data_IF_384319819066
#
_entry.id   IF_384319819066
#
_cell.length_a   1.000
_cell.length_b   1.000
_cell.length_c   1.000
_cell.angle_alpha   90.00
_cell.angle_beta   90.00
_cell.angle_gamma   90.00
#
_symmetry.space_group_name_H-M   'P 1'
#
loop_
_entity.id
_entity.type
_entity.pdbx_description
1 polymer ?
#
# COMPACT_ATOMS: atom_id res chain seq x y z
N UNK A 1 -1.45 -0.09 -19.55
CA UNK A 1 -1.97 0.56 -18.34
C UNK A 1 -1.13 1.78 -18.72
N UNK A 2 -2.02 3.00 -18.95
CA UNK A 2 -0.89 4.00 -19.20
C UNK A 2 -0.89 4.98 -18.08
N UNK A 3 -0.92 4.13 -17.12
CA UNK A 3 -1.00 4.61 -15.21
C UNK A 3 0.87 4.42 -14.81
N UNK A 4 1.12 5.67 -15.39
CA UNK A 4 2.87 6.14 -15.18
C UNK A 4 2.90 6.18 -13.58
N UNK A 5 2.42 5.69 -12.61
CA UNK A 5 2.93 5.51 -11.22
C UNK A 5 4.22 5.24 -10.78
N UNK A 6 5.07 5.50 -9.93
CA UNK A 6 6.32 4.76 -9.67
C UNK A 6 5.90 3.38 -9.21
N UNK A 7 5.04 2.90 -8.81
CA UNK A 7 4.87 1.61 -8.56
C UNK A 7 4.90 0.94 -10.23
N UNK A 8 4.08 1.14 -10.63
CA UNK A 8 3.76 0.88 -12.15
C UNK A 8 5.22 1.03 -12.75
N UNK A 9 5.96 1.74 -12.93
CA UNK A 9 7.19 2.16 -13.71
C UNK A 9 7.84 0.76 -12.88
N UNK A 10 8.11 0.69 -11.50
CA UNK A 10 9.16 -0.18 -11.04
C UNK A 10 9.07 -1.53 -11.45
N UNK A 11 7.65 -2.00 -11.36
CA UNK A 11 6.62 -3.23 -12.02
C UNK A 11 7.47 -3.44 -13.53
N UNK A 12 7.12 -2.63 -14.40
CA UNK A 12 7.51 -2.39 -16.04
C UNK A 12 9.57 -2.95 -16.04
N UNK A 13 10.03 -1.83 -15.57
CA UNK A 13 11.79 -2.20 -15.10
C UNK A 13 12.12 -3.48 -14.77
N UNK A 14 11.24 -3.86 -13.49
CA UNK A 14 11.38 -5.03 -13.09
C UNK A 14 11.33 -6.19 -14.45
N UNK A 15 9.87 -6.12 -14.65
CA UNK A 15 9.53 -7.05 -15.75
C UNK A 15 10.73 -7.17 -17.15
N UNK A 16 10.65 -5.56 -17.85
CA UNK A 16 11.87 -5.26 -18.73
C UNK A 16 13.74 -5.92 -18.36
N UNK A 17 13.78 -6.06 -17.27
CA UNK A 17 15.07 -6.70 -16.50
C UNK A 17 15.28 -8.48 -16.93
N UNK A 18 13.79 -8.85 -16.71
CA UNK A 18 14.00 -10.19 -16.61
C UNK A 18 13.91 -10.77 -18.41
N UNK A 19 12.71 -10.34 -19.22
CA UNK A 19 13.14 -10.54 -20.29
C UNK A 19 14.65 -10.18 -20.99
N UNK A 20 15.12 -9.62 -20.93
CA UNK A 20 16.81 -9.05 -21.14
C UNK A 20 17.83 -10.31 -20.38
N UNK A 21 17.37 -11.00 -19.28
CA UNK A 21 18.38 -12.03 -18.66
C UNK A 21 18.54 -13.43 -19.33
N UNK A 22 17.65 -13.39 -19.85
CA UNK A 22 17.43 -15.03 -20.47
C UNK A 22 17.23 -16.43 -19.92
N UNK A 23 17.12 -16.07 -18.28
CA UNK A 23 16.88 -17.09 -17.60
C UNK A 23 15.96 -17.95 -18.02
N UNK A 24 16.22 -19.02 -18.24
CA UNK A 24 15.94 -20.00 -19.57
C UNK A 24 14.39 -21.08 -19.40
N UNK A 25 13.50 -20.49 -17.85
CA UNK A 25 12.59 -21.12 -17.36
C UNK A 25 11.84 -20.45 -17.49
N UNK A 26 11.52 -18.95 -18.03
CA UNK A 26 10.36 -18.83 -18.30
C UNK A 26 10.80 -18.10 -19.55
N UNK A 27 10.37 -18.77 -20.18
CA UNK A 27 9.74 -18.60 -21.70
C UNK A 27 8.13 -18.03 -21.45
N UNK A 28 8.52 -16.37 -21.89
CA UNK A 28 8.18 -15.28 -22.34
C UNK A 28 8.01 -15.74 -23.51
N UNK A 29 7.07 -16.30 -24.49
CA UNK A 29 6.95 -16.29 -26.22
C UNK A 29 6.30 -14.57 -26.46
N UNK A 30 7.71 -14.53 -26.57
CA UNK A 30 7.38 -13.01 -27.41
C UNK A 30 7.07 -13.39 -28.62
N UNK A 31 5.36 -13.73 -28.59
CA UNK A 31 4.57 -13.60 -29.57
C UNK A 31 4.42 -11.81 -29.65
N UNK A 32 4.16 -11.06 -30.19
CA UNK A 32 3.59 -10.17 -30.19
C UNK A 32 2.44 -10.10 -31.03
N UNK A 33 2.00 -11.03 -30.54
CA UNK A 33 0.43 -11.11 -30.94
C UNK A 33 -0.40 -10.27 -29.74
N UNK A 34 -1.06 -8.94 -30.12
CA UNK A 34 -1.40 -8.03 -29.76
C UNK A 34 -2.54 -8.11 -28.68
N UNK A 35 -2.13 -8.14 -27.42
CA UNK A 35 -3.11 -8.70 -26.21
C UNK A 35 -3.91 -7.73 -26.13
N UNK A 36 -3.95 -6.22 -26.64
CA UNK A 36 -4.82 -5.15 -26.71
C UNK A 36 -5.83 -5.72 -27.54
N UNK A 37 -5.84 -6.27 -28.49
CA UNK A 37 -6.94 -6.59 -29.09
C UNK A 37 -7.75 -7.67 -28.35
N UNK A 38 -7.42 -8.52 -27.55
CA UNK A 38 -8.47 -9.01 -26.75
C UNK A 38 -8.90 -8.77 -25.51
N UNK A 39 -8.80 -7.40 -24.86
CA UNK A 39 -9.18 -6.85 -23.79
C UNK A 39 -11.00 -6.79 -24.16
N UNK A 40 -11.34 -7.21 -23.17
CA UNK A 40 -12.87 -7.00 -23.36
C UNK A 40 -13.17 -5.71 -22.12
N UNK A 41 -11.96 -5.37 -21.15
CA UNK A 41 -12.97 -4.23 -20.07
C UNK A 41 -11.88 -3.81 -19.25
N UNK A 42 -11.56 -2.70 -18.99
CA UNK A 42 -10.07 -2.27 -18.61
C UNK A 42 -10.69 -1.22 -17.45
N UNK A 43 -10.13 -1.39 -16.06
CA UNK A 43 -10.47 -0.49 -14.95
C UNK A 43 -9.44 0.48 -14.37
N UNK A 44 -9.15 1.45 -14.61
CA UNK A 44 -7.27 1.92 -13.91
C UNK A 44 -7.60 1.84 -12.44
N UNK A 45 -6.35 1.70 -12.08
CA UNK A 45 -6.40 1.95 -10.07
C UNK A 45 -6.95 3.44 -9.97
N UNK A 46 -7.56 2.61 -8.55
CA UNK A 46 -8.55 3.77 -7.87
C UNK A 46 -8.20 3.71 -6.63
N UNK A 47 -7.62 4.86 -5.89
CA UNK A 47 -7.72 4.87 -4.36
C UNK A 47 -8.76 4.70 -3.78
N UNK A 48 -9.91 4.71 -3.97
CA UNK A 48 -11.01 4.14 -3.18
C UNK A 48 -11.13 2.25 -3.15
N UNK A 49 -11.10 2.09 -4.58
CA UNK A 49 -10.74 -0.15 -4.80
C UNK A 49 -9.33 -0.41 -4.26
N UNK A 50 -8.41 0.97 -4.57
CA UNK A 50 -6.78 -0.66 -4.25
C UNK A 50 -6.58 -0.87 -5.24
N UNK A 51 -7.14 -1.34 -6.03
CA UNK A 51 -6.75 -2.27 -6.85
C UNK A 51 -7.42 -1.56 -8.65
N UNK A 52 -6.75 -1.66 -9.76
CA UNK A 52 -7.12 -2.15 -11.16
C UNK A 52 -7.37 -3.60 -12.01
N UNK A 53 -8.62 -3.39 -12.32
CA UNK A 53 -8.47 -4.86 -13.32
C UNK A 53 -8.24 -4.93 -14.86
N UNK A 54 -7.62 -5.54 -15.36
CA UNK A 54 -8.51 -5.88 -16.65
C UNK A 54 -9.15 -7.57 -17.29
N UNK A 55 -9.78 -7.42 -18.00
CA UNK A 55 -11.05 -8.34 -18.30
C UNK A 55 -10.49 -8.95 -19.75
N UNK A 56 -10.47 -10.49 -20.07
CA UNK A 56 -10.35 -11.16 -21.00
C UNK A 56 -11.56 -11.83 -20.64
N UNK A 57 -11.40 -12.76 -21.69
CA UNK A 57 -12.32 -13.71 -22.45
C UNK A 57 -12.52 -15.01 -21.22
N UNK A 58 -11.18 -15.22 -21.09
CA UNK A 58 -11.49 -16.07 -19.69
C UNK A 58 -11.11 -15.61 -18.37
N UNK A 59 -11.43 -14.38 -18.25
CA UNK A 59 -11.41 -13.81 -17.03
C UNK A 59 -11.14 -12.39 -16.67
N UNK A 60 -11.24 -12.00 -15.25
CA UNK A 60 -10.29 -10.48 -14.92
C UNK A 60 -9.77 -10.55 -14.38
N UNK A 61 -8.32 -10.17 -14.63
CA UNK A 61 -6.99 -10.05 -13.54
C UNK A 61 -7.24 -8.63 -13.06
N UNK A 62 -6.44 -9.17 -11.93
CA UNK A 62 -6.58 -7.76 -10.67
C UNK A 62 -5.06 -7.47 -10.23
N UNK A 63 -4.69 -6.39 -9.98
CA UNK A 63 -3.98 -6.30 -9.55
C UNK A 63 -3.83 -4.76 -8.47
N UNK A 64 -3.42 -5.40 -6.83
CA UNK A 64 -3.16 -3.96 -6.27
C UNK A 64 -3.59 -4.83 -4.58
N UNK A 65 -4.08 -3.89 -3.54
CA UNK A 65 -3.93 -4.56 -2.27
C UNK A 65 -4.87 -5.62 -1.78
N UNK A 66 -4.04 -6.98 -1.57
CA UNK A 66 -4.52 -7.94 -1.31
C UNK A 66 -5.89 -7.83 -0.64
N UNK A 67 -5.97 -7.32 0.40
CA UNK A 67 -7.09 -6.90 1.48
C UNK A 67 -8.29 -6.37 0.30
N UNK A 68 -8.02 -5.82 -0.60
CA UNK A 68 -9.54 -5.52 -1.13
C UNK A 68 -10.06 -6.05 -2.71
N UNK A 69 -8.64 -6.84 -2.72
CA UNK A 69 -9.18 -7.65 -3.47
C UNK A 69 -9.68 -9.25 -3.19
N UNK A 70 -9.40 -9.74 -2.49
CA UNK A 70 -9.69 -10.94 -1.52
C UNK A 70 -10.82 -10.49 -0.68
N UNK A 71 -10.80 -9.34 -0.05
CA UNK A 71 -11.72 -9.25 1.22
C UNK A 71 -12.11 -10.41 2.17
N UNK A 72 -12.86 -11.05 2.74
CA UNK A 72 -12.99 -11.67 3.39
C UNK A 72 -12.11 -13.23 3.46
N UNK A 73 -11.45 -13.33 2.27
CA UNK A 73 -11.18 -14.28 1.66
C UNK A 73 -9.56 -13.79 2.42
N UNK A 74 -9.00 -12.73 2.28
CA UNK A 74 -7.94 -12.25 2.59
C UNK A 74 -6.71 -12.87 3.74
N UNK A 75 -7.40 -14.16 4.80
CA UNK A 75 -6.95 -14.45 5.76
C UNK A 75 -5.91 -15.85 4.79
N UNK A 76 -6.34 -16.50 3.93
CA UNK A 76 -5.99 -17.31 2.99
C UNK A 76 -4.51 -16.66 2.22
N UNK A 77 -3.82 -15.95 2.35
CA UNK A 77 -2.80 -14.91 1.88
C UNK A 77 -2.02 -14.27 2.60
N UNK A 78 -2.85 -14.34 3.77
CA UNK A 78 -2.04 -13.04 4.97
C UNK A 78 -0.48 -13.86 5.63
N UNK A 79 -0.70 -15.15 5.63
CA UNK A 79 0.62 -15.95 6.46
C UNK A 79 1.98 -15.53 5.19
N UNK A 80 1.56 -15.62 4.25
CA UNK A 80 2.76 -15.61 2.91
C UNK A 80 3.42 -14.29 2.75
N UNK A 81 2.52 -13.14 2.54
CA UNK A 81 2.86 -12.03 2.84
C UNK A 81 3.28 -11.17 3.74
N UNK A 82 2.71 -11.95 5.00
CA UNK A 82 3.43 -10.92 6.48
C UNK A 82 4.82 -10.80 6.71
N UNK A 83 5.91 -12.07 5.78
CA UNK A 83 7.40 -11.32 6.27
C UNK A 83 7.50 -10.27 4.91
N UNK A 84 7.12 -10.14 4.65
CA UNK A 84 7.32 -8.39 3.98
C UNK A 84 7.12 -7.89 4.39
N UNK A 85 5.63 -7.55 4.85
CA UNK A 85 5.01 -6.22 5.58
C UNK A 85 5.77 -6.30 6.55
N UNK A 86 6.07 -7.29 7.42
CA UNK A 86 7.14 -6.72 8.61
C UNK A 86 8.22 -6.17 7.96
N UNK A 87 8.89 -6.20 6.82
CA UNK A 87 9.78 -5.32 6.72
C UNK A 87 10.19 -4.01 6.32
N UNK A 88 8.47 -3.81 6.18
CA UNK A 88 7.68 -2.80 5.81
C UNK A 88 7.73 -2.57 4.30
N UNK A 89 7.83 -3.85 3.24
CA UNK A 89 7.40 -3.80 1.57
C UNK A 89 5.95 -3.38 1.48
N UNK A 90 5.61 -3.22 0.66
CA UNK A 90 4.26 -2.84 0.02
C UNK A 90 4.07 -4.02 -0.97
N UNK A 91 2.83 -5.07 -0.32
CA UNK A 91 2.92 -6.36 -1.48
C UNK A 91 1.86 -5.91 -2.20
N UNK A 92 1.90 -6.36 -3.29
CA UNK A 92 0.56 -6.27 -4.31
C UNK A 92 0.23 -8.05 -4.66
N UNK A 93 -1.31 -7.74 -4.75
CA UNK A 93 -1.73 -8.81 -5.39
C UNK A 93 -1.86 -8.74 -6.77
N UNK A 94 -1.52 -9.96 -7.65
CA UNK A 94 -1.91 -10.29 -8.92
C UNK A 94 -2.79 -11.92 -8.50
N UNK A 95 -4.20 -11.22 -9.39
CA UNK A 95 -5.18 -12.22 -8.95
C UNK A 95 -6.33 -12.49 -10.20
N UNK A 96 -6.90 -13.39 -10.36
CA UNK A 96 -7.77 -14.07 -11.46
C UNK A 96 -9.24 -13.97 -10.60
N UNK A 97 -10.25 -13.15 -11.68
CA UNK A 97 -11.56 -13.52 -11.22
C UNK A 97 -12.11 -14.24 -12.05
N UNK A 98 -12.78 -15.19 -11.75
CA UNK A 98 -13.79 -16.09 -12.49
C UNK A 98 -15.29 -15.86 -11.89
N UNK A 99 -16.49 -15.62 -12.15
CA UNK A 99 -17.38 -15.22 -11.79
C UNK A 99 -17.72 -15.21 -10.59
N UNK A 100 -17.54 -15.63 -9.58
CA UNK A 100 -18.07 -16.08 -8.54
C UNK A 100 -16.78 -16.35 -7.08
N UNK A 101 -15.08 -16.60 -8.09
CA UNK A 101 -14.26 -16.97 -7.05
C UNK A 101 -12.71 -16.28 -7.59
N UNK A 102 -11.90 -15.27 -6.44
CA UNK A 102 -10.79 -14.50 -6.94
C UNK A 102 -9.75 -15.92 -6.50
N UNK A 103 -8.77 -16.09 -7.50
CA UNK A 103 -7.83 -16.54 -7.06
C UNK A 103 -6.69 -16.37 -7.19
N UNK A 104 -5.73 -16.12 -6.26
CA UNK A 104 -4.59 -15.82 -5.82
C UNK A 104 -3.23 -16.13 -6.61
N UNK A 105 -3.19 -15.33 -7.88
CA UNK A 105 -2.08 -15.88 -8.60
C UNK A 105 -0.81 -15.29 -8.17
N UNK A 106 0.00 -14.03 -7.55
CA UNK A 106 0.67 -14.39 -7.18
C UNK A 106 1.16 -12.56 -6.51
N UNK A 107 2.10 -12.70 -5.51
CA UNK A 107 2.08 -11.28 -5.19
C UNK A 107 3.69 -10.82 -6.02
N UNK A 108 3.94 -9.05 -5.72
CA UNK A 108 4.62 -8.19 -5.88
C UNK A 108 4.78 -7.67 -4.51
N UNK A 109 6.17 -8.18 -4.07
CA UNK A 109 6.65 -7.51 -2.57
C UNK A 109 7.56 -5.88 -3.51
N UNK A 110 7.53 -4.43 -2.91
CA UNK A 110 7.71 -3.80 -3.73
C UNK A 110 8.68 -3.35 -2.29
N UNK A 111 9.60 -2.94 -1.76
CA UNK A 111 10.71 -2.51 -1.27
C UNK A 111 10.44 -0.71 -1.04
N UNK A 112 10.22 -0.02 0.10
CA UNK A 112 9.94 1.33 0.23
C UNK A 112 11.19 2.26 1.14
N UNK A 113 12.61 1.79 0.24
CA UNK A 113 13.87 2.19 1.15
C UNK A 113 13.34 3.76 1.35
N UNK A 114 13.54 3.79 3.36
CA UNK A 114 13.59 5.07 3.98
C UNK A 114 14.87 5.80 2.91
N UNK A 115 14.44 7.09 2.32
CA UNK A 115 15.48 8.13 2.10
C UNK A 115 15.95 8.34 3.14
N UNK A 116 18.19 8.30 2.39
CA UNK A 116 18.56 8.50 3.65
C UNK A 116 18.53 9.54 4.57
N UNK A 117 18.00 10.96 4.33
CA UNK A 117 18.63 11.81 4.85
C UNK A 117 16.90 12.03 6.36
N UNK A 118 16.25 10.71 5.88
CA UNK A 118 15.09 10.91 6.90
C UNK A 118 15.25 10.86 8.34
N UNK A 119 16.26 9.69 8.60
CA UNK A 119 16.72 9.36 10.16
C UNK A 119 17.48 10.93 10.63
N UNK A 120 18.36 11.22 10.04
CA UNK A 120 18.85 12.39 10.50
C UNK A 120 17.61 13.98 11.19
N UNK A 121 16.73 13.73 9.87
CA UNK A 121 15.49 14.87 10.01
C UNK A 121 14.57 14.24 10.84
N UNK A 122 14.19 13.39 11.89
CA UNK A 122 13.41 12.95 12.79
C UNK A 122 14.25 13.16 13.63
N UNK A 123 15.73 12.43 14.37
CA UNK A 123 16.23 13.15 15.27
C UNK A 123 16.62 14.10 15.50
N UNK A 124 16.57 15.10 14.26
CA UNK A 124 16.21 16.56 14.68
C UNK A 124 15.33 17.12 15.11
N UNK A 125 13.94 16.93 14.63
CA UNK A 125 12.87 17.17 15.39
C UNK A 125 12.72 16.38 16.92
N UNK A 126 13.30 15.40 17.34
CA UNK A 126 13.51 15.18 18.58
C UNK A 126 13.92 15.95 19.43
N UNK A 127 15.16 16.03 19.16
CA UNK A 127 15.96 17.29 19.85
C UNK A 127 14.92 18.13 19.67
N UNK A 128 14.57 19.02 19.04
CA UNK A 128 13.44 20.01 19.03
C UNK A 128 12.02 19.74 19.63
N UNK A 129 12.08 18.61 20.39
CA UNK A 129 10.73 18.10 21.31
C UNK A 129 8.98 18.52 20.46
N UNK A 130 9.38 17.98 19.03
CA UNK A 130 8.53 17.98 18.11
C UNK A 130 7.71 16.88 18.02
N UNK A 131 6.70 16.42 18.56
CA UNK A 131 5.63 15.01 18.14
C UNK A 131 5.27 15.22 16.82
N UNK A 132 5.94 14.11 16.10
CA UNK A 132 5.82 13.18 14.45
C UNK A 132 4.35 12.30 15.14
N UNK A 133 3.39 12.65 14.22
CA UNK A 133 2.17 11.47 13.74
C UNK A 133 2.59 11.71 12.05
N UNK A 134 2.24 10.07 11.86
CA UNK A 134 2.28 9.00 10.17
C UNK A 134 1.09 9.03 9.96
N UNK A 135 0.45 9.85 9.16
CA UNK A 135 -0.85 9.63 8.40
C UNK A 135 -0.87 9.00 7.17
N UNK A 136 -1.07 7.78 6.89
CA UNK A 136 -0.60 7.19 5.66
C UNK A 136 -2.07 6.78 5.23
N UNK A 137 -2.37 6.38 3.85
CA UNK A 137 -3.38 5.84 3.20
C UNK A 137 -3.25 4.53 3.27
N UNK A 138 -1.82 3.80 3.25
CA UNK A 138 -1.65 2.61 3.27
C UNK A 138 -1.59 2.23 4.72
N UNK A 139 -1.80 0.24 4.74
CA UNK A 139 -1.20 -0.34 5.63
C UNK A 139 -1.00 0.24 6.64
N UNK A 140 -1.69 0.06 7.93
CA UNK A 140 -1.22 0.51 9.42
C UNK A 140 -0.26 0.00 9.82
N UNK A 141 0.06 -1.69 9.61
CA UNK A 141 1.05 -2.53 10.19
C UNK A 141 2.66 -2.11 9.09
N UNK A 142 2.42 -2.11 7.80
CA UNK A 142 3.31 -1.87 7.00
C UNK A 142 4.18 -0.04 7.44
N UNK A 143 3.18 0.78 7.79
CA UNK A 143 3.70 2.35 7.85
C UNK A 143 4.16 2.58 9.18
N UNK A 144 3.76 1.60 10.13
CA UNK A 144 4.25 1.06 11.61
C UNK A 144 5.79 0.54 11.27
N UNK A 145 6.20 -0.22 10.74
CA UNK A 145 7.36 -0.64 10.51
C UNK A 145 8.18 0.11 9.67
N UNK A 146 7.84 1.16 8.80
CA UNK A 146 8.38 2.02 8.12
C UNK A 146 8.76 3.08 9.03
N UNK A 147 7.50 3.87 9.70
CA UNK A 147 8.43 4.70 10.64
C UNK A 147 9.30 4.29 11.88
N UNK A 148 9.13 2.90 12.66
CA UNK A 148 10.46 2.70 13.39
C UNK A 148 11.21 2.62 13.19
N UNK A 149 11.90 1.81 11.60
CA UNK A 149 13.09 2.12 10.77
C UNK A 149 13.57 3.33 10.53
N UNK A 150 12.31 4.56 10.19
CA UNK A 150 12.57 5.98 10.41
C UNK A 150 13.04 6.10 11.54
N UNK A 151 12.85 5.35 12.68
CA UNK A 151 13.49 6.41 14.22
C UNK A 151 12.26 7.16 14.59
N UNK A 152 10.96 7.05 13.99
CA UNK A 152 10.30 8.33 15.10
C UNK A 152 9.84 7.14 16.32
N UNK A 153 9.78 7.66 17.00
CA UNK A 153 9.08 7.65 18.35
C UNK A 153 7.45 7.04 18.69
N UNK A 154 7.73 5.90 19.60
CA UNK A 154 6.36 5.40 19.36
C UNK A 154 5.92 5.14 18.10
N UNK A 155 6.29 4.58 17.16
CA UNK A 155 5.76 4.26 15.79
C UNK A 155 5.13 2.99 15.80
N UNK A 156 5.08 2.09 17.37
CA UNK A 156 4.70 0.72 17.49
C UNK A 156 2.92 0.72 17.54
N UNK A 157 3.42 2.33 18.04
CA UNK A 157 1.48 2.55 18.61
C UNK A 157 0.56 3.25 16.94
N UNK A 158 -0.06 2.25 16.31
CA UNK A 158 -0.50 2.36 15.19
C UNK A 158 -2.20 2.17 15.54
N UNK A 159 -2.85 2.62 14.43
CA UNK A 159 -4.35 2.38 14.28
C UNK A 159 -4.77 2.28 12.62
N UNK A 160 -5.73 1.60 12.63
CA UNK A 160 -6.72 1.23 11.58
C UNK A 160 -7.75 2.42 11.31
N UNK A 161 -7.35 3.64 10.66
CA UNK A 161 -8.44 4.89 10.24
C UNK A 161 -9.64 4.50 10.26
N UNK A 162 -10.01 2.79 9.29
CA UNK A 162 -11.36 2.48 9.41
C UNK A 162 -12.40 2.38 10.67
N UNK A 163 -11.31 1.95 11.42
CA UNK A 163 -12.39 1.85 12.98
C UNK A 163 -12.44 3.43 13.89
N UNK A 164 -11.92 4.38 12.91
CA UNK A 164 -12.24 6.09 13.91
C UNK A 164 -13.35 6.51 13.11
N UNK A 165 -14.59 5.64 13.26
CA UNK A 165 -15.85 6.34 12.88
C UNK A 165 -16.59 7.23 13.16
N UNK A 166 -15.80 7.75 14.11
CA UNK A 166 -16.85 9.59 15.36
C UNK A 166 -15.63 10.26 15.58
N UNK A 167 -16.30 10.86 15.97
CA UNK A 167 -15.25 12.13 16.29
C UNK A 167 -14.28 12.33 17.57
N UNK A 168 -15.08 11.19 18.07
CA UNK A 168 -14.78 10.76 20.00
C UNK A 168 -13.83 10.15 19.70
N UNK A 169 -14.24 8.85 18.86
CA UNK A 169 -12.73 8.13 18.94
C UNK A 169 -11.51 9.10 17.75
N UNK A 170 -11.53 9.62 16.97
CA UNK A 170 -10.50 10.55 16.42
C UNK A 170 -9.71 11.44 17.38
N UNK A 171 -10.55 11.79 18.45
CA UNK A 171 -9.77 12.98 19.49
C UNK A 171 -9.32 12.33 20.98
N UNK A 172 -9.75 10.86 20.77
CA UNK A 172 -8.91 9.98 21.70
C UNK A 172 -7.40 9.35 20.96
N UNK A 173 -7.79 9.18 19.59
CA UNK A 173 -6.96 8.17 18.82
C UNK A 173 -5.70 9.28 18.76
N UNK A 174 -5.51 10.69 18.60
CA UNK A 174 -4.44 11.24 18.13
C UNK A 174 -3.79 11.76 19.07
N UNK A 175 -4.39 11.64 20.71
CA UNK A 175 -3.24 11.55 21.76
C UNK A 175 -2.66 9.52 22.27
N UNK A 176 -3.14 8.90 21.51
CA UNK A 176 -2.70 7.76 22.22
C UNK A 176 -1.78 6.66 20.61
N UNK A 177 -2.16 7.24 19.65
CA UNK A 177 -1.18 6.67 18.24
C UNK A 177 -0.25 7.45 17.64
N UNK A 178 0.48 7.04 17.01
CA UNK A 178 1.42 8.18 16.52
C UNK A 178 1.56 7.87 15.18
N UNK A 179 1.00 6.57 14.73
CA UNK A 179 1.14 5.99 13.27
C UNK A 179 -0.45 5.72 12.89
N UNK A 180 -1.21 6.42 11.72
CA UNK A 180 -2.69 6.44 11.26
C UNK A 180 -1.94 5.34 9.97
N UNK A 181 -2.83 4.12 9.54
CA UNK A 181 -2.88 3.47 8.38
C UNK A 181 -4.27 3.51 7.88
N UNK A 182 -4.46 3.63 6.72
CA UNK A 182 -6.04 3.44 5.83
C UNK A 182 -6.66 4.61 6.01
N UNK A 183 -5.78 6.06 6.16
CA UNK A 183 -6.40 7.35 6.17
C UNK A 183 -7.08 7.74 5.16
N UNK A 184 -8.76 8.18 4.93
CA UNK A 184 -8.85 8.69 3.82
C UNK A 184 -8.43 10.10 3.90
N UNK A 185 -8.70 11.10 2.98
CA UNK A 185 -8.44 12.52 2.78
C UNK A 185 -9.30 13.77 3.43
N UNK A 186 -10.92 13.10 3.34
CA UNK A 186 -11.43 13.52 4.90
C UNK A 186 -11.59 13.29 6.36
N UNK A 187 -10.69 12.09 6.49
CA UNK A 187 -9.78 11.49 8.11
C UNK A 187 -8.68 12.36 8.16
N UNK A 188 -7.79 12.44 7.52
CA UNK A 188 -6.83 13.23 7.45
C UNK A 188 -6.96 14.64 8.33
N UNK A 189 -8.14 15.42 7.38
CA UNK A 189 -8.37 16.93 8.15
C UNK A 189 -9.06 16.61 9.54
N UNK A 190 -10.06 15.82 9.25
CA UNK A 190 -10.58 15.45 10.94
C UNK A 190 -9.38 15.26 11.79
N UNK A 191 -8.46 14.42 11.60
CA UNK A 191 -7.20 14.26 12.56
C UNK A 191 -6.21 15.76 12.83
N UNK A 192 -6.14 16.26 12.00
CA UNK A 192 -5.66 17.82 12.17
C UNK A 192 -6.28 18.73 12.57
N UNK A 193 -7.32 18.27 12.18
CA UNK A 193 -8.63 19.60 12.98
C UNK A 193 -8.21 19.19 14.63
N UNK A 194 -8.16 17.34 15.19
CA UNK A 194 -8.48 17.29 16.39
C UNK A 194 -7.12 17.45 16.80
N UNK A 195 -5.94 17.36 16.81
CA UNK A 195 -4.68 17.87 16.90
C UNK A 195 -4.73 19.35 17.75
N UNK A 196 -5.24 20.22 16.52
CA UNK A 196 -5.66 21.53 16.92
C UNK A 196 -6.12 22.47 17.84
N UNK A 197 -7.65 21.24 18.28
CA UNK A 197 -8.41 21.27 18.91
C UNK A 197 -7.82 21.04 20.50
N UNK A 198 -6.54 20.15 20.31
CA UNK A 198 -6.29 19.60 21.83
C UNK A 198 -5.37 20.73 21.67
N UNK A 199 -4.76 22.07 21.54
CA UNK A 199 -3.91 23.14 21.47
C UNK A 199 -2.61 22.95 20.99
N UNK A 200 -2.58 21.66 19.94
CA UNK A 200 -1.36 21.72 19.07
C UNK A 200 -0.76 22.73 17.93
N UNK A 201 -0.21 23.10 17.94
CA UNK A 201 0.33 23.43 16.66
C UNK A 201 0.86 22.67 15.32
N UNK A 202 0.52 22.22 14.35
CA UNK A 202 0.20 21.57 13.51
C UNK A 202 1.31 22.31 12.13
N UNK A 203 2.32 21.62 11.55
CA UNK A 203 2.70 22.08 10.62
C UNK A 203 3.13 20.77 9.42
#
# INVERSE_FOLDING_TARGET
>A
SKDNNATMLAIKVYAEGFVKTGDSDLKIHNSHNDITGRIIDQQAFSSSRKYGSITFADGTYLLGAPEFILGDDFHIVENEIQSYTEKGDRVLLFARRDSDKTIPLGFVALANPIRQNAVKTFEYFKKQKVAIKVISGDNPKTVSQIAMQAGIENADKYIDAASLDSKEKIAKAVSQYTVFGRVTPKQKQQLVKALQQKGHTVA
#
